data_IF_080212735593
#
_entry.id   IF_080212735593
#
_cell.length_a   1.000
_cell.length_b   1.000
_cell.length_c   1.000
_cell.angle_alpha   90.00
_cell.angle_beta   90.00
_cell.angle_gamma   90.00
#
_symmetry.space_group_name_H-M   'P 1'
#
loop_
_entity.id
_entity.type
_entity.pdbx_description
1 polymer ?
#
# COMPACT_ATOMS: atom_id res chain seq x y z
N UNK A 1 43.21 5.61 7.29
CA UNK A 1 42.25 4.72 6.42
C UNK A 1 40.89 5.71 5.93
N UNK A 2 41.04 5.97 4.29
CA UNK A 2 40.02 6.47 3.61
C UNK A 2 38.91 6.12 3.85
N UNK A 3 38.04 7.02 4.12
CA UNK A 3 36.57 6.91 4.76
C UNK A 3 35.55 6.59 2.89
N UNK A 4 36.31 5.79 2.24
CA UNK A 4 35.39 5.25 1.29
C UNK A 4 34.15 5.87 1.44
N UNK A 5 33.27 6.91 0.72
CA UNK A 5 31.81 7.44 0.50
C UNK A 5 31.75 5.92 -0.55
N UNK A 6 30.24 5.53 -0.23
CA UNK A 6 29.49 4.86 -1.58
C UNK A 6 28.29 5.71 -2.34
N UNK A 7 28.79 6.05 -3.51
CA UNK A 7 27.83 6.81 -3.73
C UNK A 7 26.84 6.34 -4.76
N UNK A 8 25.39 6.33 -5.08
CA UNK A 8 24.53 5.80 -5.31
C UNK A 8 23.93 6.96 -6.39
N UNK A 9 23.40 6.66 -7.92
CA UNK A 9 22.68 7.78 -8.34
C UNK A 9 21.26 7.09 -8.32
N UNK A 10 20.21 7.98 -8.54
CA UNK A 10 18.87 7.56 -9.05
C UNK A 10 17.91 9.18 -9.73
N UNK A 11 16.94 8.57 -10.13
CA UNK A 11 16.25 9.68 -10.44
C UNK A 11 15.28 10.14 -9.28
N UNK A 12 14.69 8.66 -8.46
CA UNK A 12 13.68 8.78 -7.46
C UNK A 12 14.69 7.71 -6.68
N UNK A 13 14.72 8.50 -5.50
CA UNK A 13 14.80 7.62 -4.24
C UNK A 13 13.34 7.97 -3.10
N UNK A 14 13.00 6.38 -2.99
CA UNK A 14 12.01 6.28 -2.19
C UNK A 14 12.50 5.99 -0.70
N UNK A 15 12.20 6.09 0.26
CA UNK A 15 12.52 6.33 1.17
C UNK A 15 11.05 5.54 2.30
N UNK A 16 11.72 4.26 2.62
CA UNK A 16 10.40 3.25 3.18
C UNK A 16 10.28 2.19 2.22
N UNK A 17 10.14 1.08 2.63
CA UNK A 17 10.10 -0.11 2.26
C UNK A 17 8.67 -0.81 2.49
N UNK A 18 7.62 0.24 2.75
CA UNK A 18 6.59 -0.32 3.25
C UNK A 18 5.56 -0.03 2.21
N UNK A 19 4.25 -0.89 2.48
CA UNK A 19 3.40 -0.77 0.96
C UNK A 19 2.93 0.81 0.52
N UNK A 20 3.10 2.14 0.88
CA UNK A 20 2.83 3.04 0.46
C UNK A 20 4.15 3.31 -0.63
N UNK A 21 5.74 2.87 0.42
CA UNK A 21 7.15 3.30 -0.77
C UNK A 21 7.21 2.36 -1.25
N UNK A 22 6.52 0.81 -1.90
CA UNK A 22 6.92 0.00 -2.66
C UNK A 22 5.91 0.50 -4.20
N UNK A 23 4.92 1.04 -3.62
CA UNK A 23 4.02 0.71 -4.58
C UNK A 23 4.38 2.61 -5.15
N UNK A 24 4.55 3.76 -4.52
CA UNK A 24 5.22 4.61 -5.31
C UNK A 24 6.16 4.69 -6.09
N UNK A 25 7.17 3.46 -5.39
CA UNK A 25 8.40 3.09 -6.30
C UNK A 25 7.87 2.45 -7.80
N UNK A 26 6.88 1.45 -7.84
CA UNK A 26 6.48 0.58 -8.49
C UNK A 26 6.07 1.99 -10.05
N UNK A 27 5.06 2.85 -9.48
CA UNK A 27 4.90 3.66 -10.12
C UNK A 27 5.90 4.90 -11.05
N UNK A 28 6.42 4.79 -10.37
CA UNK A 28 7.48 6.24 -10.95
C UNK A 28 8.58 4.97 -11.49
N UNK A 29 8.82 3.97 -11.67
CA UNK A 29 9.53 3.00 -12.13
C UNK A 29 8.84 2.73 -13.69
N UNK A 30 7.58 2.84 -13.61
CA UNK A 30 6.24 2.37 -14.93
C UNK A 30 6.48 3.81 -16.10
N UNK A 31 6.74 5.12 -15.01
CA UNK A 31 7.08 6.72 -15.34
C UNK A 31 8.10 6.92 -16.28
N UNK A 32 9.24 5.16 -16.24
CA UNK A 32 10.75 5.57 -17.10
C UNK A 32 11.50 5.86 -15.58
N UNK A 33 11.55 6.28 -14.50
CA UNK A 33 12.25 6.51 -13.83
C UNK A 33 13.43 5.36 -13.17
N UNK A 34 14.51 5.56 -13.49
CA UNK A 34 15.21 4.97 -12.24
C UNK A 34 15.40 5.18 -10.69
N UNK A 35 14.73 4.23 -10.27
CA UNK A 35 14.62 4.27 -8.56
C UNK A 35 15.14 3.56 -8.01
N UNK A 36 15.31 3.96 -6.99
CA UNK A 36 16.27 3.36 -5.63
C UNK A 36 15.16 3.42 -4.67
N UNK A 37 14.98 2.22 -3.73
CA UNK A 37 13.95 2.20 -2.52
C UNK A 37 15.61 1.62 -1.61
N UNK A 38 15.50 2.73 -0.43
CA UNK A 38 16.12 2.39 1.13
C UNK A 38 14.89 2.24 2.35
N UNK A 39 15.61 1.13 2.94
CA UNK A 39 14.53 0.54 4.07
C UNK A 39 15.24 0.65 5.40
N UNK A 40 14.47 0.77 6.53
CA UNK A 40 15.65 0.88 7.82
C UNK A 40 15.64 -0.66 8.23
N UNK A 41 14.50 -1.22 7.72
CA UNK A 41 14.34 -2.50 8.02
C UNK A 41 15.00 -3.81 7.13
N UNK A 42 14.81 -4.91 7.44
CA UNK A 42 15.00 -5.93 6.40
C UNK A 42 12.89 -5.69 5.65
N UNK A 43 13.38 -6.06 4.29
CA UNK A 43 11.95 -5.68 3.71
C UNK A 43 10.66 -6.44 4.29
N UNK A 44 11.05 -7.04 4.50
CA UNK A 44 9.45 -8.31 5.03
C UNK A 44 9.33 -7.89 6.49
N UNK A 45 9.89 -6.71 7.51
CA UNK A 45 9.56 -6.25 8.54
C UNK A 45 8.96 -5.00 8.61
N UNK A 46 7.96 -4.21 7.63
CA UNK A 46 7.57 -3.17 7.72
C UNK A 46 6.05 -3.51 8.41
N UNK A 47 5.45 -2.10 9.22
CA UNK A 47 3.95 -2.39 9.68
C UNK A 47 3.18 -2.41 8.81
N UNK A 48 3.46 -2.31 7.78
CA UNK A 48 2.34 -3.01 6.35
C UNK A 48 1.80 -4.76 7.23
N UNK A 49 2.62 -5.26 7.37
CA UNK A 49 2.50 -6.11 7.65
C UNK A 49 1.76 -7.11 9.01
N UNK A 50 1.41 -5.83 9.77
CA UNK A 50 0.40 -5.86 11.02
C UNK A 50 -1.00 -5.43 10.42
N UNK A 51 -1.31 -5.21 9.66
CA UNK A 51 -2.68 -4.95 9.32
C UNK A 51 -3.15 -6.32 8.68
N UNK A 52 -4.49 -6.65 9.86
CA UNK A 52 -5.05 -7.90 9.17
C UNK A 52 -6.82 -7.66 9.72
N UNK A 53 -7.07 -6.60 9.24
CA UNK A 53 -8.55 -6.54 8.92
C UNK A 53 -8.89 -6.61 7.63
N UNK A 54 -8.11 -6.11 6.91
CA UNK A 54 -8.48 -5.99 5.30
C UNK A 54 -8.33 -4.45 4.64
N UNK A 55 -8.88 -4.28 3.57
CA UNK A 55 -8.51 -2.96 3.12
C UNK A 55 -9.86 -2.72 2.09
N UNK A 56 -10.23 -1.51 2.35
CA UNK A 56 -11.54 -0.85 2.35
C UNK A 56 -11.48 -0.22 0.63
N UNK A 57 -12.44 -1.02 -0.37
CA UNK A 57 -13.36 -0.28 -1.53
C UNK A 57 -14.24 -1.04 -1.64
N UNK A 58 -14.90 0.15 -2.62
CA UNK A 58 -16.12 -0.18 -3.43
C UNK A 58 -16.34 -0.86 -4.20
N UNK A 59 -16.64 -2.06 -4.29
CA UNK A 59 -16.03 -3.14 -5.23
C UNK A 59 -17.75 -3.69 -5.53
N UNK A 60 -18.64 -3.33 -4.66
CA UNK A 60 -20.42 -4.03 -4.90
C UNK A 60 -20.12 -5.60 -5.24
N UNK A 61 -19.24 -6.31 -5.05
CA UNK A 61 -19.67 -8.05 -5.07
C UNK A 61 -20.46 -8.01 -3.69
N UNK A 62 -20.90 -8.02 -2.71
CA UNK A 62 -21.64 -7.95 -1.56
C UNK A 62 -22.78 -7.20 -1.45
N UNK A 63 -22.54 -6.04 -1.56
CA UNK A 63 -23.12 -4.94 -1.36
C UNK A 63 -23.48 -4.15 -2.78
N UNK A 64 -24.11 -3.95 -3.32
CA UNK A 64 -24.36 -3.34 -4.66
C UNK A 64 -25.08 -2.01 -4.77
N UNK A 65 -25.70 -1.56 -3.52
CA UNK A 65 -25.92 -0.39 -3.02
C UNK A 65 -24.41 0.67 -2.81
N UNK A 66 -23.67 0.14 -2.27
CA UNK A 66 -22.53 0.78 -1.64
C UNK A 66 -22.15 1.58 -2.91
N UNK A 67 -21.83 2.60 -2.22
CA UNK A 67 -21.14 4.18 -3.03
C UNK A 67 -20.04 4.68 -2.99
N UNK A 68 -19.49 5.07 -3.66
CA UNK A 68 -17.86 6.02 -2.91
C UNK A 68 -18.22 7.02 -2.17
N UNK A 69 -19.47 7.56 -2.27
CA UNK A 69 -19.81 8.55 -1.31
C UNK A 69 -20.33 8.54 -0.33
N UNK A 70 -21.14 6.95 0.09
CA UNK A 70 -21.01 6.65 1.20
C UNK A 70 -19.43 6.04 1.68
N UNK A 71 -18.83 5.74 1.21
CA UNK A 71 -17.32 5.20 1.77
C UNK A 71 -16.65 6.47 2.05
N UNK A 72 -17.10 7.60 1.89
CA UNK A 72 -16.42 8.77 1.95
C UNK A 72 -16.89 9.38 3.32
N UNK A 73 -17.76 9.35 3.64
CA UNK A 73 -18.74 9.41 4.42
C UNK A 73 -18.41 8.85 6.14
N UNK A 74 -18.55 7.66 5.92
CA UNK A 74 -18.19 6.48 7.07
C UNK A 74 -16.42 6.86 7.20
N UNK A 75 -15.68 7.25 6.39
CA UNK A 75 -14.33 7.12 6.59
C UNK A 75 -13.98 8.30 6.91
N UNK A 76 -14.85 9.69 6.78
CA UNK A 76 -14.48 10.97 7.36
C UNK A 76 -15.09 11.23 9.01
N UNK A 77 -16.04 10.54 9.08
CA UNK A 77 -16.89 10.62 10.12
C UNK A 77 -16.21 10.01 11.52
N UNK A 78 -15.20 8.48 10.68
CA UNK A 78 -14.76 7.71 11.90
C UNK A 78 -13.60 8.60 12.38
N UNK A 79 -12.54 8.87 11.22
CA UNK A 79 -11.82 9.97 11.14
C UNK A 79 -11.67 11.35 11.99
N UNK A 80 -13.28 11.15 12.94
CA UNK A 80 -14.00 12.43 13.65
C UNK A 80 -13.57 13.52 12.69
N UNK A 81 -13.48 13.74 11.72
CA UNK A 81 -13.78 14.94 10.72
C UNK A 81 -11.83 15.71 10.48
N UNK A 82 -11.09 14.96 11.08
CA UNK A 82 -9.68 15.69 11.21
C UNK A 82 -8.95 15.61 9.78
N UNK A 83 -9.03 14.60 9.23
CA UNK A 83 -8.64 14.50 7.98
C UNK A 83 -9.08 15.56 6.73
N UNK A 84 -7.84 15.47 6.09
CA UNK A 84 -8.17 16.78 4.95
C UNK A 84 -9.60 15.46 3.69
N UNK A 85 -10.66 16.50 3.65
CA UNK A 85 -11.88 15.49 2.87
C UNK A 85 -11.30 15.52 1.12
N UNK A 86 -9.98 16.44 1.02
CA UNK A 86 -9.46 15.96 -0.57
C UNK A 86 -8.56 14.80 -0.60
N UNK A 87 -8.42 14.73 0.27
CA UNK A 87 -7.40 13.00 0.40
C UNK A 87 -8.23 11.70 0.70
N UNK A 88 -9.00 12.36 1.36
CA UNK A 88 -10.44 11.13 1.41
C UNK A 88 -10.98 10.81 0.13
N UNK A 89 -11.35 11.81 -0.08
CA UNK A 89 -12.26 11.78 -1.97
C UNK A 89 -11.16 11.01 -3.01
N UNK A 90 -10.14 11.12 -2.92
CA UNK A 90 -9.22 11.05 -3.75
C UNK A 90 -8.96 9.31 -3.25
N UNK A 91 -8.88 9.16 -2.43
CA UNK A 91 -8.24 7.63 -2.04
C UNK A 91 -9.81 6.58 -2.05
N UNK A 92 -11.11 7.58 -1.51
CA UNK A 92 -12.26 6.29 -1.83
C UNK A 92 -12.48 5.86 -3.12
N UNK A 93 -12.57 7.12 -4.18
CA UNK A 93 -12.42 6.70 -5.58
C UNK A 93 -11.97 5.96 -6.38
N UNK A 94 -10.59 5.92 -6.15
CA UNK A 94 -9.30 5.60 -6.74
C UNK A 94 -8.95 3.64 -5.86
N UNK A 95 -9.72 3.47 -4.34
CA UNK A 95 -9.80 2.08 -3.77
C UNK A 95 -9.88 1.25 -4.58
N UNK A 96 -10.89 1.32 -5.13
CA UNK A 96 -11.45 0.03 -6.60
C UNK A 96 -10.50 -0.21 -7.31
N UNK A 97 -9.42 0.59 -8.24
CA UNK A 97 -8.60 0.24 -8.83
C UNK A 97 -7.29 -0.01 -8.73
N UNK A 98 -6.92 0.50 -6.99
CA UNK A 98 -5.89 -0.57 -6.06
C UNK A 98 -6.32 -1.47 -5.90
N UNK A 99 -7.06 -1.93 -5.39
CA UNK A 99 -7.65 -3.30 -5.36
C UNK A 99 -7.31 -4.40 -6.75
N UNK A 100 -8.29 -3.86 -7.52
CA UNK A 100 -7.87 -4.89 -8.63
C UNK A 100 -6.49 -4.70 -9.01
N UNK A 101 -5.49 -3.98 -9.35
CA UNK A 101 -4.21 -4.21 -9.10
C UNK A 101 -3.42 -5.01 -8.37
N UNK A 102 -4.06 -5.01 -7.13
CA UNK A 102 -3.36 -5.75 -5.81
C UNK A 102 -3.91 -7.50 -6.42
N UNK A 103 -5.32 -7.44 -7.24
CA UNK A 103 -5.71 -9.09 -7.49
C UNK A 103 -4.66 -9.17 -8.56
N UNK A 104 -4.36 -8.28 -9.72
CA UNK A 104 -3.75 -8.81 -11.18
C UNK A 104 -2.48 -9.22 -10.60
N UNK A 105 -1.98 -8.62 -9.36
CA UNK A 105 -0.06 -9.20 -8.75
C UNK A 105 -0.50 -10.22 -8.36
N UNK A 106 -1.66 -10.86 -8.25
CA UNK A 106 -1.74 -12.46 -7.86
C UNK A 106 -1.66 -11.78 -6.20
N UNK A 107 -2.37 -11.20 -5.55
CA UNK A 107 -2.68 -10.93 -3.68
C UNK A 107 -3.80 -12.09 -3.70
N UNK A 108 -3.48 -12.52 -2.73
CA UNK A 108 -4.92 -13.79 -2.66
C UNK A 108 -5.94 -13.35 -1.93
N UNK A 109 -6.53 -12.56 -1.89
CA UNK A 109 -8.08 -12.19 -1.12
C UNK A 109 -8.99 -13.45 -1.63
N UNK A 110 -9.82 -13.55 -0.38
CA UNK A 110 -10.90 -13.83 -0.06
C UNK A 110 -11.88 -13.83 -1.11
N UNK A 111 -12.83 -15.06 -1.81
CA UNK A 111 -13.00 -15.18 -2.79
C UNK A 111 -14.77 -15.77 -2.67
N UNK A 112 -15.85 -14.99 -3.37
CA UNK A 112 -16.69 -15.44 -3.04
C UNK A 112 -16.92 -16.95 -3.79
N UNK A 113 -17.94 -17.52 -3.48
CA UNK A 113 -18.46 -19.21 -4.47
C UNK A 113 -18.50 -18.78 -6.14
N UNK A 114 -18.80 -17.59 -6.55
CA UNK A 114 -18.81 -17.30 -7.82
C UNK A 114 -17.56 -16.58 -8.55
N UNK A 115 -16.00 -16.29 -7.42
CA UNK A 115 -14.81 -16.48 -7.78
C UNK A 115 -14.37 -14.83 -7.98
N UNK A 116 -15.58 -13.74 -7.76
CA UNK A 116 -15.19 -12.59 -7.25
C UNK A 116 -14.70 -12.11 -5.78
N UNK A 117 -14.02 -10.74 -5.52
CA UNK A 117 -13.40 -10.58 -4.18
C UNK A 117 -14.62 -10.76 -3.22
N UNK A 118 -14.30 -11.30 -1.92
CA UNK A 118 -15.41 -11.71 -0.86
C UNK A 118 -14.80 -10.44 -0.46
N UNK A 119 -15.85 -9.61 0.46
CA UNK A 119 -16.09 -8.17 1.60
C UNK A 119 -17.02 -8.57 2.49
N UNK A 120 -16.04 -8.17 3.33
CA UNK A 120 -16.97 -8.55 4.72
C UNK A 120 -17.03 -7.05 5.55
N UNK A 121 -17.75 -6.86 6.80
CA UNK A 121 -17.76 -5.65 7.21
C UNK A 121 -16.39 -5.81 8.74
N UNK A 122 -15.85 -4.34 8.48
CA UNK A 122 -14.73 -4.22 9.71
C UNK A 122 -14.49 -2.81 9.96
N UNK A 123 -14.61 -2.25 11.40
CA UNK A 123 -14.83 -1.05 11.79
C UNK A 123 -16.01 -0.81 11.45
N UNK A 124 -16.70 0.74 11.01
CA UNK A 124 -17.79 1.39 11.56
C UNK A 124 -18.12 1.54 9.88
N UNK A 125 -18.05 0.68 9.09
CA UNK A 125 -18.15 1.02 8.10
C UNK A 125 -20.20 0.75 7.78
N UNK A 126 -20.58 1.10 7.27
CA UNK A 126 -22.08 0.98 6.41
C UNK A 126 -22.71 -0.27 5.88
N UNK A 127 -21.72 -0.71 5.09
CA UNK A 127 -21.25 -1.76 4.05
C UNK A 127 -19.97 -2.76 4.02
N UNK A 128 -20.23 -3.84 3.48
CA UNK A 128 -19.15 -4.82 3.73
C UNK A 128 -18.19 -4.48 2.79
N UNK A 129 -17.55 -3.46 2.65
CA UNK A 129 -16.78 -2.94 1.68
C UNK A 129 -15.08 -3.79 2.05
N UNK A 130 -14.78 -4.19 3.09
CA UNK A 130 -13.12 -4.69 3.37
C UNK A 130 -13.14 -6.20 2.80
N UNK A 131 -12.00 -6.03 1.41
CA UNK A 131 -11.12 -6.78 0.97
C UNK A 131 -9.71 -7.72 2.23
N UNK A 132 -10.14 -8.99 2.63
CA UNK A 132 -9.59 -9.13 2.91
C UNK A 132 -8.74 -10.63 2.46
N UNK A 133 -7.63 -11.24 3.17
CA UNK A 133 -6.99 -12.65 3.06
C UNK A 133 -6.55 -13.02 4.48
N UNK A 134 -7.70 -13.66 4.86
CA UNK A 134 -7.76 -14.05 6.53
C UNK A 134 -7.36 -13.14 7.16
N UNK A 135 -6.41 -13.23 8.04
CA UNK A 135 -5.83 -12.50 9.02
C UNK A 135 -4.76 -12.28 9.11
N UNK A 136 -4.31 -12.32 7.72
CA UNK A 136 -2.77 -11.47 7.16
C UNK A 136 -2.55 -10.74 5.93
N UNK A 137 -4.17 -10.29 5.77
CA UNK A 137 -4.13 -8.82 4.96
C UNK A 137 -2.74 -8.20 4.09
N UNK A 138 -2.46 -7.68 5.32
CA UNK A 138 -1.44 -6.80 5.02
C UNK A 138 -0.06 -7.59 4.75
N UNK A 139 0.50 -8.59 5.36
CA UNK A 139 1.27 -9.47 4.73
C UNK A 139 1.05 -9.60 3.35
N UNK A 140 0.21 -10.61 2.80
CA UNK A 140 -0.05 -10.84 1.68
C UNK A 140 -0.26 -9.41 0.64
N UNK A 141 -0.78 -8.43 0.85
CA UNK A 141 -0.10 -7.15 0.18
C UNK A 141 1.18 -6.30 -0.14
N UNK A 142 2.09 -6.95 1.45
CA UNK A 142 3.63 -6.95 0.95
C UNK A 142 4.03 -7.46 0.61
N UNK A 143 3.77 -8.53 0.08
CA UNK A 143 4.44 -9.97 -0.63
C UNK A 143 4.14 -9.72 -1.77
N UNK A 144 2.83 -9.50 -2.23
CA UNK A 144 2.51 -9.07 -3.72
C UNK A 144 3.17 -7.90 -4.38
N UNK A 145 3.47 -6.71 -3.40
CA UNK A 145 4.15 -5.52 -3.51
C UNK A 145 5.45 -5.90 -4.02
N UNK A 146 5.76 -6.49 -3.29
CA UNK A 146 7.57 -6.71 -3.41
C UNK A 146 7.96 -7.82 -4.81
N UNK A 147 7.12 -8.92 -4.53
CA UNK A 147 7.19 -9.66 -5.96
C UNK A 147 6.85 -8.98 -7.07
N UNK A 148 6.25 -7.99 -7.09
CA UNK A 148 6.35 -7.19 -8.16
C UNK A 148 7.37 -6.04 -8.16
N UNK A 149 8.13 -5.61 -6.81
CA UNK A 149 9.50 -5.00 -7.14
C UNK A 149 10.31 -6.08 -7.65
N UNK A 150 10.66 -6.95 -7.62
CA UNK A 150 11.51 -7.70 -8.01
C UNK A 150 11.67 -8.13 -9.43
N UNK A 151 10.08 -8.49 -9.52
CA UNK A 151 9.91 -8.32 -10.97
C UNK A 151 10.69 -7.58 -12.01
N UNK A 152 10.03 -6.12 -11.76
CA UNK A 152 10.45 -5.00 -12.38
C UNK A 152 12.35 -4.56 -12.02
N UNK A 153 12.80 -5.43 -11.65
CA UNK A 153 14.28 -5.15 -10.90
C UNK A 153 14.75 -3.97 -10.58
N UNK A 154 13.65 -3.50 -9.67
CA UNK A 154 13.75 -2.34 -8.54
C UNK A 154 14.73 -2.35 -7.78
N UNK A 155 16.17 -1.64 -7.22
CA UNK A 155 17.02 -2.40 -6.48
C UNK A 155 16.37 -1.47 -5.20
N UNK A 156 16.89 -2.45 -4.14
CA UNK A 156 16.29 -2.06 -2.51
C UNK A 156 17.25 -2.39 -1.73
N UNK A 157 17.42 -1.16 -0.97
CA UNK A 157 18.64 -1.44 0.64
C UNK A 157 18.46 -1.19 1.88
N UNK A 158 17.81 -2.59 2.24
CA UNK A 158 18.00 -2.68 3.64
C UNK A 158 18.69 -2.40 4.26
N UNK A 159 18.10 -2.27 6.04
CA UNK A 159 18.74 -1.68 6.43
C UNK A 159 19.29 -0.55 6.31
N UNK A 160 19.26 0.23 5.79
CA UNK A 160 19.75 2.24 5.71
C UNK A 160 18.34 2.73 6.03
N UNK A 161 19.34 3.26 6.62
CA UNK A 161 18.40 4.64 7.73
C UNK A 161 18.77 6.08 7.34
N UNK A 162 17.61 7.22 6.77
CA UNK A 162 18.18 8.38 6.43
C UNK A 162 18.50 8.99 7.14
N UNK A 163 18.25 9.15 9.07
CA UNK A 163 18.70 9.78 10.16
C UNK A 163 20.31 9.31 10.55
N UNK A 164 21.05 8.32 9.53
CA UNK A 164 22.29 7.77 9.78
C UNK A 164 22.84 8.46 8.73
N UNK A 165 22.37 8.65 7.70
CA UNK A 165 23.22 9.35 6.67
C UNK A 165 23.03 10.76 6.01
N UNK A 166 22.06 11.15 6.88
CA UNK A 166 21.59 12.60 6.27
C UNK A 166 21.77 13.77 7.61
N UNK A 167 23.07 14.88 7.51
CA UNK A 167 23.00 15.44 8.63
C UNK A 167 21.79 16.20 8.76
N UNK A 168 20.71 15.83 9.74
CA UNK A 168 19.70 17.14 10.07
C UNK A 168 20.09 18.35 10.76
N UNK A 169 19.89 19.23 10.16
CA UNK A 169 19.89 20.49 10.45
C UNK A 169 19.47 21.15 11.96
N UNK A 170 20.10 20.97 13.18
CA UNK A 170 19.29 20.91 14.11
C UNK A 170 18.65 22.57 14.66
#
# INVERSE_FOLDING_TARGET
MKNGYRTNACNVLVIGSGGAGLRAAIAAHEEGSEVLIIGKRIRNDAHTTLAAGGINAVLGTVDPEDTWIQHFVDTYQEGYNVADPKTVEILVKDAPNRINELIDWGTPFAKTPNGDPDQRYFGAHTYRRTCYAGDYTGRAILSTLLDKVEELNIPIKDMTCLLYTSPSPR
#
